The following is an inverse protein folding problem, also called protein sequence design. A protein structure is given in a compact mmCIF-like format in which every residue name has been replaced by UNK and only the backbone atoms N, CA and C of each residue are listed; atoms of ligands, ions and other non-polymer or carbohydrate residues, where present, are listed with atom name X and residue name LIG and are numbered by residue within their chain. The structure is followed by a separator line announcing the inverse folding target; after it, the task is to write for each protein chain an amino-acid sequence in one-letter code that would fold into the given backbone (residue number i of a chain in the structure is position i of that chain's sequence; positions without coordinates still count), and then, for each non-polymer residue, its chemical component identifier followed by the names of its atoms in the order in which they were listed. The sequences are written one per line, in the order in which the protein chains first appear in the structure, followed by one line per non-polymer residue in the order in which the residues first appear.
data_IF_229618405103
#
_entry.id   IF_229618405103
#
_cell.length_a   1.000
_cell.length_b   1.000
_cell.length_c   1.000
_cell.angle_alpha   90.00
_cell.angle_beta   90.00
_cell.angle_gamma   90.00
#
_symmetry.space_group_name_H-M   'P 1'
#
loop_
_entity.id
_entity.type
_entity.pdbx_description
1 polymer ?
#
# COMPACT_ATOMS: atom_id res chain seq x y z
N UNK A 1 3.19 -21.31 3.98
CA UNK A 1 5.32 -21.39 3.61
C UNK A 1 5.65 -22.73 4.53
N UNK A 2 5.96 -22.05 5.41
CA UNK A 2 6.86 -23.00 6.79
C UNK A 2 6.56 -24.12 6.76
N UNK A 3 4.79 -24.74 6.24
CA UNK A 3 4.67 -26.29 6.54
C UNK A 3 5.56 -27.12 4.98
N UNK A 4 4.95 -26.19 4.18
CA UNK A 4 5.25 -26.75 3.10
C UNK A 4 6.81 -26.81 2.80
N UNK A 5 7.38 -25.98 2.89
CA UNK A 5 9.20 -25.35 2.91
C UNK A 5 9.63 -26.44 4.04
N UNK A 6 9.02 -26.45 5.07
CA UNK A 6 9.57 -27.35 6.25
C UNK A 6 11.12 -26.37 6.54
N UNK A 7 10.74 -25.27 6.30
CA UNK A 7 11.77 -23.69 6.84
C UNK A 7 10.94 -22.79 7.83
N UNK A 8 10.59 -23.54 9.45
CA UNK A 8 9.89 -22.57 10.09
C UNK A 8 10.59 -21.07 10.32
N UNK A 9 12.10 -20.78 10.71
CA UNK A 9 12.88 -19.42 10.61
C UNK A 9 11.94 -18.61 9.82
N UNK A 10 12.09 -19.23 8.24
CA UNK A 10 11.86 -18.21 7.49
C UNK A 10 10.39 -18.24 7.69
N UNK A 11 9.46 -18.61 7.97
CA UNK A 11 8.11 -18.06 7.82
C UNK A 11 7.69 -17.25 9.00
N UNK A 12 8.48 -17.82 10.37
CA UNK A 12 8.21 -16.76 10.70
C UNK A 12 8.88 -15.27 10.76
N UNK A 13 10.19 -15.23 10.01
CA UNK A 13 11.03 -14.18 9.55
C UNK A 13 9.92 -13.01 8.56
N UNK A 14 9.47 -13.61 7.41
CA UNK A 14 8.52 -13.44 6.67
C UNK A 14 7.04 -12.58 7.48
N UNK A 15 6.39 -13.59 8.35
CA UNK A 15 5.79 -13.07 9.68
C UNK A 15 5.87 -12.66 10.16
N UNK A 16 7.07 -11.97 11.12
CA UNK A 16 7.54 -10.59 11.50
C UNK A 16 7.46 -9.42 10.37
N UNK A 17 8.10 -9.43 9.97
CA UNK A 17 8.15 -8.32 8.55
C UNK A 17 6.79 -8.07 8.59
N UNK A 18 5.91 -8.65 8.32
CA UNK A 18 4.61 -8.36 7.64
C UNK A 18 4.02 -7.66 8.90
N UNK A 19 4.15 -8.58 9.93
CA UNK A 19 3.35 -7.74 11.18
C UNK A 19 3.81 -6.26 11.64
N UNK A 20 5.40 -6.36 11.50
CA UNK A 20 5.59 -5.13 11.95
C UNK A 20 5.62 -3.98 11.10
N UNK A 21 5.40 -4.17 9.32
CA UNK A 21 5.24 -3.18 8.66
C UNK A 21 3.87 -3.18 8.75
N UNK A 22 2.61 -3.60 9.41
CA UNK A 22 1.54 -3.47 9.36
C UNK A 22 1.16 -2.46 10.98
N UNK A 23 2.17 -3.27 11.97
CA UNK A 23 1.50 -2.37 13.12
C UNK A 23 2.35 -0.93 12.60
N UNK A 24 3.57 -0.76 11.97
CA UNK A 24 4.08 0.75 11.75
C UNK A 24 2.54 1.42 10.83
N UNK A 25 1.54 0.81 10.38
CA UNK A 25 0.65 1.61 10.28
C UNK A 25 -0.36 2.21 11.16
N UNK A 26 -1.28 0.55 11.90
CA UNK A 26 -2.08 0.70 12.54
C UNK A 26 -1.77 1.82 13.90
N UNK A 27 -0.59 1.54 14.34
CA UNK A 27 -0.42 1.90 15.64
C UNK A 27 -0.87 3.97 15.34
N UNK A 28 0.26 4.61 14.63
CA UNK A 28 -0.01 5.96 14.27
C UNK A 28 -1.25 6.34 14.24
N UNK A 29 -1.89 5.46 12.81
CA UNK A 29 -3.47 6.08 12.70
C UNK A 29 -3.95 6.06 13.56
N UNK A 30 -4.30 4.94 14.92
CA UNK A 30 -4.87 5.21 15.97
C UNK A 30 -4.64 5.95 16.72
N UNK A 31 -3.52 6.40 16.72
CA UNK A 31 -2.80 7.67 17.90
C UNK A 31 -3.32 8.63 17.13
N UNK A 32 -3.24 9.56 16.00
CA UNK A 32 -4.20 10.40 15.44
C UNK A 32 -5.24 10.61 15.21
N UNK A 33 -6.06 9.42 15.13
CA UNK A 33 -7.79 9.12 14.78
C UNK A 33 -8.16 9.83 16.41
N UNK A 34 -7.11 9.21 17.42
CA UNK A 34 -8.08 9.33 18.93
C UNK A 34 -7.73 10.89 19.01
N UNK A 35 -6.62 12.04 18.59
CA UNK A 35 -6.32 12.61 19.39
C UNK A 35 -7.04 14.06 18.49
N UNK A 36 -8.56 13.34 17.84
CA UNK A 36 -9.25 14.60 17.45
C UNK A 36 -8.46 15.11 16.17
N UNK A 37 -9.82 15.90 15.35
CA UNK A 37 -9.21 16.99 14.42
C UNK A 37 -9.01 17.96 14.72
N UNK A 38 -7.78 18.97 14.60
CA UNK A 38 -7.68 20.28 15.43
C UNK A 38 -8.71 21.09 14.54
N UNK A 39 -9.15 21.15 12.82
CA UNK A 39 -9.88 22.01 12.57
C UNK A 39 -11.27 22.05 13.44
N UNK A 40 -11.95 21.03 13.86
CA UNK A 40 -12.93 20.67 15.00
C UNK A 40 -13.13 21.52 16.44
N UNK A 41 -11.60 21.40 16.89
CA UNK A 41 -11.30 21.51 18.19
C UNK A 41 -11.17 23.32 18.08
N UNK A 42 -11.05 23.98 16.38
CA UNK A 42 -10.58 25.44 16.83
C UNK A 42 -12.24 25.84 16.89
N UNK A 43 -13.33 25.31 16.35
CA UNK A 43 -14.64 25.63 16.48
C UNK A 43 -15.34 25.47 18.22
N UNK A 44 -14.10 25.29 19.09
CA UNK A 44 -14.64 25.00 20.53
C UNK A 44 -15.40 23.75 20.88
N UNK A 45 -15.63 22.72 19.77
CA UNK A 45 -16.17 21.33 20.13
C UNK A 45 -15.25 20.30 20.88
N UNK A 46 -15.76 19.55 21.70
CA UNK A 46 -14.86 18.80 22.67
C UNK A 46 -14.89 17.34 21.89
N UNK A 47 -13.67 16.94 21.72
CA UNK A 47 -13.81 15.84 21.28
C UNK A 47 -12.83 14.80 22.10
N UNK A 48 -13.76 14.45 23.39
CA UNK A 48 -12.97 13.56 24.28
C UNK A 48 -13.70 12.43 23.98
N UNK A 49 -13.32 11.71 23.23
CA UNK A 49 -14.01 10.38 21.86
C UNK A 49 -12.73 10.33 20.85
N UNK A 50 -12.03 11.43 20.74
CA UNK A 50 -11.15 11.15 19.24
C UNK A 50 -12.04 12.15 18.16
N UNK A 51 -11.56 11.72 16.86
CA UNK A 51 -12.53 12.20 15.77
C UNK A 51 -13.75 11.18 15.67
N UNK A 52 -14.49 11.99 15.70
CA UNK A 52 -15.61 11.11 16.15
C UNK A 52 -16.75 11.54 14.02
N UNK A 53 -16.31 12.04 13.28
CA UNK A 53 -16.89 12.31 12.16
C UNK A 53 -17.17 10.84 11.53
N UNK A 54 -18.11 10.79 11.17
CA UNK A 54 -18.14 9.69 9.68
C UNK A 54 -17.74 8.44 10.87
N UNK A 55 -18.32 8.47 11.90
CA UNK A 55 -18.00 7.40 12.76
C UNK A 55 -18.71 7.18 13.81
N UNK A 56 -19.59 5.62 13.78
CA UNK A 56 -20.55 5.01 14.52
C UNK A 56 -20.15 5.45 16.59
N UNK A 57 -20.70 5.60 16.98
CA UNK A 57 -20.63 6.35 18.37
C UNK A 57 -20.21 4.51 19.33
N UNK A 58 -20.76 3.59 18.20
CA UNK A 58 -20.43 2.26 19.27
C UNK A 58 -19.35 1.54 19.17
N UNK A 59 -18.75 2.16 18.22
CA UNK A 59 -16.89 1.38 18.08
C UNK A 59 -16.22 2.50 18.38
N UNK A 60 -16.32 4.14 18.49
CA UNK A 60 -15.31 4.56 18.45
C UNK A 60 -14.26 5.26 17.65
N UNK A 61 -13.74 6.20 17.65
CA UNK A 61 -12.39 6.59 16.72
C UNK A 61 -11.65 5.55 16.60
N UNK A 62 -10.89 4.96 18.07
CA UNK A 62 -9.62 3.77 17.74
C UNK A 62 -10.16 2.44 16.95
N UNK A 63 -11.27 2.15 17.01
CA UNK A 63 -11.48 1.07 16.42
C UNK A 63 -11.98 0.86 14.82
N UNK A 64 -12.38 2.14 14.76
CA UNK A 64 -12.69 2.83 13.10
C UNK A 64 -10.98 2.90 12.56
N UNK A 65 -10.43 3.34 13.41
CA UNK A 65 -8.82 3.98 12.57
C UNK A 65 -8.22 2.26 12.17
N UNK A 66 -8.26 1.23 13.38
CA UNK A 66 -7.94 0.26 13.24
C UNK A 66 -8.34 -0.82 12.06
N UNK A 67 -9.97 -0.67 11.82
CA UNK A 67 -10.18 -1.32 10.76
C UNK A 67 -10.39 -0.55 9.26
N UNK A 68 -9.53 0.64 9.53
CA UNK A 68 -9.24 1.37 8.40
C UNK A 68 -8.33 0.79 7.80
N UNK A 69 -7.13 0.88 8.78
CA UNK A 69 -5.83 0.26 7.99
C UNK A 69 -5.66 -1.18 7.95
N UNK A 70 -6.88 -2.16 8.41
CA UNK A 70 -6.97 -3.61 8.41
C UNK A 70 -7.40 -3.90 6.94
N UNK A 71 -8.54 -2.83 6.60
CA UNK A 71 -9.10 -3.15 4.86
C UNK A 71 -8.08 -2.88 4.19
N UNK A 72 -7.70 -1.93 4.18
CA UNK A 72 -6.82 -1.24 3.58
C UNK A 72 -5.43 -1.92 3.53
N UNK A 73 -4.85 -2.55 4.56
CA UNK A 73 -3.76 -3.76 4.22
C UNK A 73 -3.80 -5.01 3.46
N UNK A 74 -5.58 -5.64 3.95
CA UNK A 74 -5.87 -7.03 3.47
C UNK A 74 -6.81 -6.52 2.14
N UNK A 75 -6.85 -6.18 1.21
CA UNK A 75 -7.57 -5.76 0.29
C UNK A 75 -8.93 -6.17 0.76
N UNK A 76 -9.69 -6.01 1.38
CA UNK A 76 -10.92 -6.54 1.77
C UNK A 76 -11.96 -5.33 1.23
N UNK A 77 -11.61 -4.46 1.58
CA UNK A 77 -12.59 -3.48 1.10
C UNK A 77 -13.64 -2.78 2.04
N UNK A 78 -13.95 -3.47 3.43
CA UNK A 78 -15.17 -3.09 4.05
C UNK A 78 -15.05 -2.55 5.17
N UNK A 79 -15.76 -1.31 5.38
CA UNK A 79 -15.58 -0.41 6.21
C UNK A 79 -16.71 -0.11 7.39
N UNK A 80 -16.18 0.58 8.34
CA UNK A 80 -16.99 0.49 9.83
C UNK A 80 -17.22 1.95 9.87
N UNK A 81 -16.80 3.20 8.81
CA UNK A 81 -16.58 4.59 9.19
C UNK A 81 -16.51 5.08 7.93
N UNK A 82 -17.17 6.52 7.76
CA UNK A 82 -16.75 7.01 6.62
C UNK A 82 -14.99 7.26 6.51
N UNK A 83 -14.65 7.01 5.65
CA UNK A 83 -13.02 6.86 5.44
C UNK A 83 -12.41 8.37 4.88
N UNK A 84 -13.55 8.84 4.33
CA UNK A 84 -13.22 10.58 3.52
C UNK A 84 -13.52 11.61 5.18
N UNK A 85 -13.75 11.14 6.65
CA UNK A 85 -13.86 12.31 7.49
C UNK A 85 -13.18 11.19 8.54
N UNK A 86 -12.12 10.95 8.21
CA UNK A 86 -11.15 10.52 9.02
C UNK A 86 -9.91 11.69 9.12
N UNK A 87 -8.90 11.67 10.14
CA UNK A 87 -7.70 12.24 10.06
C UNK A 87 -7.00 12.26 8.86
N UNK A 88 -6.70 13.51 8.03
CA UNK A 88 -5.67 13.73 6.97
C UNK A 88 -4.25 12.50 7.13
N UNK A 89 -3.70 12.84 8.83
CA UNK A 89 -2.66 11.18 8.47
C UNK A 89 -3.34 9.61 9.03
N UNK A 90 -4.75 9.41 9.19
CA UNK A 90 -5.28 8.57 9.00
C UNK A 90 -5.10 7.99 8.03
N UNK A 91 -5.58 8.82 7.25
CA UNK A 91 -6.26 9.04 6.13
C UNK A 91 -4.75 8.49 4.98
N UNK A 92 -3.34 9.41 5.11
CA UNK A 92 -2.52 9.34 5.18
C UNK A 92 -1.74 7.52 4.87
N UNK A 93 -1.92 6.61 5.66
CA UNK A 93 -1.68 5.68 6.52
C UNK A 93 -2.64 4.64 6.04
N UNK A 94 -3.73 4.29 5.61
CA UNK A 94 -4.32 3.92 4.85
C UNK A 94 -4.19 3.66 3.43
N UNK A 95 -3.78 5.09 2.60
CA UNK A 95 -3.23 4.97 1.64
C UNK A 95 -2.03 4.18 1.40
N UNK A 96 -0.99 4.46 2.36
CA UNK A 96 0.16 3.69 2.48
C UNK A 96 -0.33 1.89 2.69
N UNK A 97 -1.08 1.91 3.56
CA UNK A 97 -1.72 0.08 3.01
C UNK A 97 -1.93 -0.59 2.13
N UNK A 98 -2.81 0.21 1.44
CA UNK A 98 -3.09 0.07 -0.39
C UNK A 98 -1.45 0.07 -0.97
N UNK A 99 -0.88 0.89 -0.88
CA UNK A 99 0.41 1.62 -1.36
C UNK A 99 0.88 0.29 -1.94
N UNK A 100 1.81 0.08 -0.71
CA UNK A 100 2.46 -1.10 -0.19
C UNK A 100 2.05 -2.47 -0.73
N UNK A 101 0.75 -2.37 0.04
CA UNK A 101 0.03 -3.84 -0.91
C UNK A 101 1.07 -5.05 -0.48
N UNK A 102 1.22 -5.39 0.98
CA UNK A 102 2.53 -6.44 0.47
C UNK A 102 2.57 -6.92 2.05
N UNK A 103 1.33 -5.90 3.07
CA UNK A 103 1.34 -6.27 4.55
C UNK A 103 0.24 -7.07 4.65
N UNK A 104 -0.01 -8.29 4.93
CA UNK A 104 -1.10 -9.58 4.73
C UNK A 104 -1.59 -9.36 3.47
N UNK A 105 -1.84 -8.40 2.99
CA UNK A 105 -2.61 -8.49 1.59
C UNK A 105 -3.75 -8.85 1.44
N UNK A 106 -4.92 -9.23 0.34
CA UNK A 106 -5.40 -9.94 0.23
C UNK A 106 -5.05 -11.52 -0.13
N UNK A 107 -6.28 -12.45 0.20
CA UNK A 107 -5.31 -13.91 0.56
C UNK A 107 -5.70 -14.33 -0.98
N UNK A 108 -3.81 -14.54 -0.57
CA UNK A 108 -2.92 -14.92 -1.63
C UNK A 108 -1.97 -14.22 -2.41
N UNK A 109 -2.81 -13.41 -2.70
CA UNK A 109 -2.25 -12.22 -3.15
C UNK A 109 -1.04 -11.30 -2.57
N UNK A 110 -1.24 -11.04 -1.56
CA UNK A 110 -0.28 -10.11 -0.53
C UNK A 110 0.64 -11.19 -0.34
N UNK A 111 0.36 -12.09 -0.12
CA UNK A 111 1.72 -13.02 -0.31
C UNK A 111 2.60 -13.34 -1.38
N UNK A 112 1.92 -13.22 -2.47
CA UNK A 112 2.52 -12.99 -4.19
C UNK A 112 3.05 -11.61 -4.13
N UNK A 113 3.00 -10.65 -3.79
CA UNK A 113 3.40 -9.38 -4.03
C UNK A 113 4.32 -9.33 -2.89
N UNK A 114 4.27 -9.59 -1.55
CA UNK A 114 5.57 -10.07 -0.84
C UNK A 114 6.63 -10.90 -1.22
N UNK A 115 6.13 -11.77 -2.21
CA UNK A 115 7.30 -12.58 -2.88
C UNK A 115 7.97 -11.72 -3.80
N UNK A 116 7.25 -10.64 -4.54
CA UNK A 116 7.99 -10.32 -5.84
C UNK A 116 9.21 -8.81 -4.86
N UNK A 117 9.15 -8.19 -3.39
CA UNK A 117 9.68 -7.84 -2.42
C UNK A 117 10.72 -8.70 -2.22
N UNK A 118 10.64 -10.06 -2.23
CA UNK A 118 11.81 -11.21 -1.51
C UNK A 118 12.87 -11.17 -2.62
N UNK A 119 12.02 -11.11 -3.87
CA UNK A 119 13.20 -11.21 -5.04
C UNK A 119 14.24 -10.27 -5.27
N UNK A 120 13.39 -9.23 -5.02
CA UNK A 120 14.00 -7.97 -5.31
C UNK A 120 15.01 -7.71 -3.94
N UNK A 121 14.76 -7.99 -2.78
CA UNK A 121 15.53 -7.65 -1.79
C UNK A 121 16.49 -9.30 -1.65
N UNK A 122 16.84 -10.40 -2.17
CA UNK A 122 18.01 -11.65 -2.85
C UNK A 122 19.30 -10.25 -3.56
N UNK A 123 18.19 -9.92 -4.69
CA UNK A 123 19.07 -9.27 -6.06
C UNK A 123 20.16 -8.04 -5.34
N UNK A 124 19.17 -7.03 -4.97
CA UNK A 124 19.90 -6.27 -4.05
C UNK A 124 20.78 -6.28 -3.09
N UNK A 125 20.81 -7.73 -2.09
CA UNK A 125 21.33 -8.17 -1.20
C UNK A 125 22.43 -8.92 -1.69
N UNK A 126 22.28 -9.54 -2.51
CA UNK A 126 23.67 -10.24 -3.18
C UNK A 126 24.88 -9.30 -3.84
N UNK A 127 23.78 -8.05 -4.63
CA UNK A 127 24.86 -7.11 -5.76
C UNK A 127 25.53 -6.55 -3.68
N UNK A 128 25.47 -6.41 -3.41
CA UNK A 128 25.74 -5.52 -1.95
C UNK A 128 27.23 -6.40 -1.88
N UNK A 129 26.65 -7.69 -1.48
CA UNK A 129 27.60 -8.44 -0.68
C UNK A 129 29.01 -8.71 -2.01
N UNK A 130 28.26 -8.40 -3.09
CA UNK A 130 29.54 -9.28 -4.36
C UNK A 130 29.20 -10.51 -4.76
N UNK A 131 27.66 -11.24 -4.40
CA UNK A 131 27.39 -12.86 -4.25
C UNK A 131 26.80 -13.01 -5.48
N UNK A 132 26.19 -13.91 -5.73
CA UNK A 132 25.62 -14.61 -6.81
C UNK A 132 23.93 -14.76 -6.24
N UNK A 133 23.09 -14.00 -6.52
CA UNK A 133 21.88 -14.09 -5.76
C UNK A 133 20.91 -14.99 -6.15
N UNK A 134 20.61 -15.96 -4.96
CA UNK A 134 20.07 -17.42 -5.02
C UNK A 134 19.10 -17.32 -4.16
N UNK A 135 17.83 -17.54 -4.00
CA UNK A 135 16.32 -18.08 -3.57
C UNK A 135 16.56 -19.53 -3.35
N UNK A 136 16.00 -20.11 -2.08
CA UNK A 136 15.76 -21.43 -2.41
C UNK A 136 16.53 -22.13 -3.03
N UNK A 137 17.82 -22.13 -3.06
CA UNK A 137 18.69 -22.75 -3.80
C UNK A 137 18.87 -22.85 -5.53
N UNK A 138 18.19 -21.50 -5.77
CA UNK A 138 17.91 -21.59 -7.08
C UNK A 138 18.51 -20.01 -7.39
N UNK A 139 19.27 -19.73 -8.66
CA UNK A 139 20.14 -19.03 -8.80
C UNK A 139 18.82 -17.76 -9.48
N UNK A 140 18.80 -16.42 -9.02
CA UNK A 140 18.12 -15.14 -9.10
C UNK A 140 19.04 -14.56 -10.63
N UNK A 141 18.89 -14.35 -11.40
CA UNK A 141 18.87 -13.96 -12.67
C UNK A 141 18.04 -12.49 -13.41
N UNK A 142 18.78 -11.85 -14.53
CA UNK A 142 18.07 -10.69 -14.88
C UNK A 142 17.23 -10.94 -15.46
N UNK A 143 16.48 -12.09 -15.83
CA UNK A 143 15.07 -12.08 -16.27
C UNK A 143 13.99 -12.05 -15.31
N UNK A 144 14.49 -12.63 -14.35
CA UNK A 144 13.47 -13.10 -13.57
C UNK A 144 13.28 -11.55 -12.24
N UNK A 145 14.70 -10.82 -12.30
CA UNK A 145 14.33 -9.36 -11.41
C UNK A 145 13.84 -8.82 -12.67
N UNK A 146 14.06 -8.63 -14.04
CA UNK A 146 13.17 -7.48 -14.61
C UNK A 146 11.55 -7.87 -14.87
N UNK A 147 11.29 -9.15 -14.36
CA UNK A 147 9.54 -9.14 -14.20
C UNK A 147 9.14 -8.72 -12.95
N UNK A 148 10.05 -9.25 -12.21
CA UNK A 148 9.93 -8.42 -10.72
C UNK A 148 9.75 -6.81 -10.56
N UNK A 149 10.48 -6.40 -11.50
CA UNK A 149 10.35 -4.68 -11.28
C UNK A 149 9.26 -4.22 -12.16
N UNK A 150 9.09 -5.12 -13.09
CA UNK A 150 8.05 -4.30 -13.95
C UNK A 150 6.66 -4.48 -13.01
N UNK A 151 6.37 -5.45 -11.93
CA UNK A 151 5.45 -5.64 -11.40
C UNK A 151 5.22 -4.79 -10.27
N UNK A 152 6.98 -4.72 -9.81
CA UNK A 152 6.47 -3.40 -8.38
C UNK A 152 6.42 -2.55 -8.83
N UNK A 153 6.96 -1.61 -10.55
CA UNK A 153 6.27 -0.61 -10.54
C UNK A 153 4.84 -0.15 -11.64
N UNK A 154 4.53 -1.01 -11.56
CA UNK A 154 3.33 -1.30 -12.42
C UNK A 154 1.92 -0.68 -11.22
N UNK A 155 1.99 -0.72 -10.25
CA UNK A 155 1.27 -0.13 -9.07
C UNK A 155 0.96 1.32 -8.85
N UNK A 156 2.73 1.78 -8.84
CA UNK A 156 2.37 2.89 -8.67
C UNK A 156 2.42 3.94 -9.83
N UNK A 157 2.82 3.31 -11.19
CA UNK A 157 2.47 3.49 -12.48
C UNK A 157 0.68 4.17 -12.71
N UNK A 158 0.02 3.40 -12.22
CA UNK A 158 -1.19 3.30 -12.27
C UNK A 158 -1.94 4.47 -11.23
N UNK A 159 -1.20 3.90 -10.10
CA UNK A 159 -2.08 4.86 -8.86
C UNK A 159 -2.02 6.54 -9.72
N UNK A 160 -0.63 6.55 -9.81
CA UNK A 160 -0.02 8.52 -9.97
C UNK A 160 -0.12 8.72 -11.33
N UNK A 161 -0.37 7.75 -12.54
CA UNK A 161 -0.84 8.28 -13.72
C UNK A 161 -2.52 8.29 -13.65
N UNK A 162 -3.18 7.41 -13.15
CA UNK A 162 -4.43 7.94 -12.74
C UNK A 162 -5.18 9.17 -12.35
N UNK A 163 -4.17 9.44 -11.10
CA UNK A 163 -4.22 10.08 -10.54
C UNK A 163 -4.05 12.03 -11.22
N UNK A 164 -2.70 11.45 -11.94
CA UNK A 164 -2.08 12.91 -12.54
C UNK A 164 -3.44 12.89 -13.44
N UNK A 165 -4.24 12.10 -14.60
CA UNK A 165 -4.75 12.59 -15.64
C UNK A 165 -5.88 13.14 -14.96
N UNK A 166 -6.85 12.60 -13.70
CA UNK A 166 -7.81 12.86 -13.39
C UNK A 166 -7.68 14.34 -12.97
N UNK A 167 -6.44 14.74 -12.16
CA UNK A 167 -6.33 15.86 -11.36
C UNK A 167 -6.03 17.27 -12.80
N UNK A 168 -5.55 16.66 -13.88
CA UNK A 168 -5.22 17.29 -15.43
C UNK A 168 -6.91 17.80 -15.88
N UNK A 169 -7.97 16.96 -16.15
CA UNK A 169 -8.65 16.66 -16.24
C UNK A 169 -9.65 17.71 -15.82
N UNK A 170 -9.39 17.80 -14.34
CA UNK A 170 -10.40 18.61 -12.73
C UNK A 170 -9.56 20.28 -13.68
N UNK A 171 -8.41 20.33 -12.70
CA UNK A 171 -7.92 21.66 -13.06
C UNK A 171 -8.06 21.84 -14.65
N UNK A 172 -8.46 21.64 -15.57
CA UNK A 172 -8.74 22.22 -16.94
C UNK A 172 -9.95 22.57 -17.57
N UNK A 173 -11.17 21.74 -16.77
CA UNK A 173 -12.36 22.36 -16.58
C UNK A 173 -13.29 21.81 -15.33
N UNK A 174 -13.05 22.97 -14.58
CA UNK A 174 -13.76 22.46 -13.19
C UNK A 174 -15.32 22.36 -13.28
N UNK A 175 -15.71 23.63 -13.59
CA UNK A 175 -17.47 23.16 -13.95
C UNK A 175 -17.72 22.04 -14.72
N UNK A 176 -16.79 21.51 -15.18
CA UNK A 176 -17.77 20.33 -15.98
C UNK A 176 -17.22 19.06 -14.85
N UNK A 177 -16.51 19.19 -14.38
CA UNK A 177 -16.33 17.87 -13.27
C UNK A 177 -16.58 18.28 -12.06
N UNK A 178 -17.31 19.09 -11.75
CA UNK A 178 -17.71 19.56 -10.03
C UNK A 178 -18.27 18.62 -9.68
N UNK A 179 -19.23 17.32 -10.12
CA UNK A 179 -19.46 16.32 -9.58
C UNK A 179 -18.76 15.89 -8.90
N UNK A 180 -17.21 15.77 -9.38
CA UNK A 180 -16.70 14.42 -8.99
C UNK A 180 -15.97 14.78 -7.22
N UNK A 181 -15.68 16.14 -6.97
CA UNK A 181 -15.41 16.44 -5.34
C UNK A 181 -16.22 17.11 -5.17
N UNK A 182 -16.67 16.79 -3.42
CA UNK A 182 -17.13 17.56 -2.76
C UNK A 182 -16.12 17.91 -2.16
N UNK A 183 -15.14 17.85 -1.66
CA UNK A 183 -14.57 18.51 -0.68
C UNK A 183 -12.91 18.81 -1.65
N UNK A 184 -12.71 20.14 -2.46
CA UNK A 184 -11.74 20.55 -3.17
C UNK A 184 -10.92 20.78 -2.44
N UNK A 185 -9.49 21.56 -3.24
CA UNK A 185 -8.25 21.52 -2.36
C UNK A 185 -7.24 20.45 -2.17
N UNK A 186 -6.58 20.36 -1.25
CA UNK A 186 -5.76 19.12 -0.89
C UNK A 186 -6.71 17.76 -0.20
N UNK A 187 -7.77 18.11 0.06
CA UNK A 187 -8.85 16.61 0.24
C UNK A 187 -8.80 16.13 -0.75
N UNK A 188 -9.74 17.21 -1.89
CA UNK A 188 -10.13 16.32 -3.25
C UNK A 188 -9.13 15.82 -4.40
N UNK A 189 -7.43 16.15 -3.79
CA UNK A 189 -6.41 15.70 -4.08
C UNK A 189 -6.22 14.23 -3.49
N UNK A 190 -6.30 14.24 -1.94
CA UNK A 190 -6.48 12.90 -1.42
C UNK A 190 -7.52 12.05 -1.82
N UNK A 191 -8.99 12.35 -2.35
CA UNK A 191 -10.04 11.67 -2.66
C UNK A 191 -9.61 10.85 -4.07
N UNK A 192 -8.77 11.56 -5.27
CA UNK A 192 -8.25 11.01 -6.42
C UNK A 192 -7.26 10.12 -6.23
N UNK A 193 -6.38 10.54 -5.33
CA UNK A 193 -5.23 9.59 -5.02
C UNK A 193 -6.07 8.11 -3.98
N UNK A 194 -6.47 8.19 -3.30
CA UNK A 194 -7.51 7.10 -2.76
C UNK A 194 -7.59 6.53 -3.60
N UNK A 195 -8.82 6.54 -4.69
CA UNK A 195 -9.60 5.91 -5.33
C UNK A 195 -8.87 5.61 -6.47
N UNK A 196 -7.83 5.32 -6.76
CA UNK A 196 -6.97 5.08 -7.81
C UNK A 196 -5.80 3.96 -6.90
N UNK A 197 -5.43 4.39 -5.65
CA UNK A 197 -5.27 3.73 -4.87
C UNK A 197 -5.47 2.03 -4.61
N UNK A 198 -6.92 1.99 -4.26
CA UNK A 198 -8.47 1.48 -4.00
C UNK A 198 -8.25 0.81 -5.55
N UNK A 199 -8.36 0.88 -6.39
CA UNK A 199 -8.52 0.36 -7.43
C UNK A 199 -7.72 -0.48 -8.18
N UNK A 200 -6.21 0.01 -8.02
CA UNK A 200 -5.10 -0.82 -8.14
C UNK A 200 -4.50 -1.53 -7.04
N UNK A 201 -4.86 -1.50 -5.90
CA UNK A 201 -4.84 -2.48 -4.82
C UNK A 201 -5.77 -3.49 -5.02
N UNK A 202 -7.34 -3.30 -5.68
CA UNK A 202 -8.37 -4.24 -5.95
C UNK A 202 -8.61 -4.35 -4.10
N UNK A 203 -9.26 -3.26 -3.77
CA UNK A 203 -9.14 -2.89 -2.43
C UNK A 203 -10.75 -2.94 -2.39
N UNK A 204 -11.40 -2.06 -2.73
CA UNK A 204 -12.55 -1.85 -3.10
C UNK A 204 -13.28 -0.55 -1.51
N UNK A 205 -12.80 -0.20 -1.20
CA UNK A 205 -12.98 0.96 -0.19
C UNK A 205 -12.19 2.33 -0.78
N UNK A 206 -13.25 3.32 -0.63
CA UNK A 206 -13.18 4.93 -0.95
C UNK A 206 -12.83 5.80 -0.32
N UNK A 207 -12.65 6.83 -0.69
CA UNK A 207 -12.76 8.25 -0.04
C UNK A 207 -14.65 8.94 -0.52
N UNK A 208 -15.44 8.60 0.55
CA UNK A 208 -16.67 9.06 -0.18
C UNK A 208 -17.60 10.28 -0.06
N UNK A 209 -16.49 11.57 -0.35
CA UNK A 209 -16.40 12.60 -0.89
C UNK A 209 -16.33 12.62 -2.56
N UNK A 210 -15.62 11.21 -3.00
CA UNK A 210 -15.67 11.58 -4.85
C UNK A 210 -17.11 11.18 -5.20
N UNK A 211 -17.21 11.67 -6.66
CA UNK A 211 -18.45 11.63 -7.24
C UNK A 211 -18.57 10.48 -7.92
N UNK A 212 -18.07 9.14 -7.96
CA UNK A 212 -17.50 7.99 -8.69
C UNK A 212 -18.36 7.47 -9.42
N UNK A 213 -19.82 6.96 -9.70
CA UNK A 213 -20.77 7.12 -10.52
C UNK A 213 -20.57 7.55 -11.64
N UNK A 214 -19.45 7.89 -12.42
CA UNK A 214 -19.61 8.40 -13.88
C UNK A 214 -19.00 6.98 -14.65
N UNK A 215 -19.36 7.42 -15.75
CA UNK A 215 -18.52 6.44 -17.06
C UNK A 215 -16.77 6.55 -17.06
N UNK A 216 -16.12 8.07 -16.72
CA UNK A 216 -14.96 7.98 -16.60
C UNK A 216 -14.54 7.28 -15.20
N UNK A 217 -14.96 7.10 -14.06
CA UNK A 217 -14.61 6.62 -12.60
C UNK A 217 -14.58 4.98 -12.88
N UNK A 218 -15.90 4.74 -13.68
CA UNK A 218 -16.17 2.83 -13.97
C UNK A 218 -15.21 2.63 -14.94
N UNK A 219 -14.84 3.29 -15.82
CA UNK A 219 -14.06 2.55 -16.96
C UNK A 219 -12.92 2.73 -16.68
N UNK A 220 -12.31 4.00 -16.22
CA UNK A 220 -10.75 3.95 -15.71
C UNK A 220 -10.38 3.20 -14.24
N UNK A 221 -11.14 2.99 -12.97
CA UNK A 221 -11.20 2.31 -12.09
C UNK A 221 -11.05 0.86 -12.37
N UNK A 222 -12.06 0.58 -13.27
CA UNK A 222 -12.26 -1.02 -13.96
C UNK A 222 -10.83 -1.16 -14.98
N UNK A 223 -10.25 -0.62 -15.52
CA UNK A 223 -9.35 -0.89 -16.53
C UNK A 223 -8.06 -1.07 -15.39
N UNK A 224 -7.92 -0.16 -14.18
CA UNK A 224 -6.64 -0.20 -12.97
C UNK A 224 -7.03 -1.74 -12.77
N UNK A 225 -8.07 -1.65 -12.09
CA UNK A 225 -8.24 -3.55 -11.46
C UNK A 225 -7.97 -4.24 -12.25
N UNK A 226 -7.91 -4.72 -13.41
CA UNK A 226 -7.57 -5.71 -14.15
C UNK A 226 -6.21 -5.66 -14.58
N UNK A 227 -5.69 -4.61 -14.72
CA UNK A 227 -4.08 -4.54 -14.90
C UNK A 227 -3.56 -5.09 -13.76
N UNK A 228 -4.23 -4.23 -12.73
CA UNK A 228 -3.30 -4.28 -11.60
C UNK A 228 -3.96 -5.64 -10.45
N UNK A 229 -4.71 -6.70 -11.35
CA UNK A 229 -5.02 -7.90 -10.93
C UNK A 229 -4.28 -8.73 -11.48
N UNK A 230 -3.80 -8.97 -12.49
CA UNK A 230 -3.53 -10.25 -13.73
C UNK A 230 -1.93 -9.90 -13.79
N UNK A 231 -1.73 -8.65 -13.72
CA UNK A 231 -0.22 -9.05 -14.11
C UNK A 231 1.09 -8.91 -12.72
N UNK A 232 0.48 -8.84 -11.54
CA UNK A 232 1.03 -9.26 -10.08
C UNK A 232 0.32 -10.48 -9.77
N UNK A 233 -0.46 -11.29 -10.45
CA UNK A 233 -0.58 -13.00 -10.52
C UNK A 233 0.19 -13.81 -11.64
N UNK A 234 0.24 -12.84 -12.61
CA UNK A 234 1.02 -13.72 -13.47
C UNK A 234 2.51 -13.76 -13.24
N UNK A 235 3.26 -12.58 -13.33
CA UNK A 235 4.57 -12.07 -12.92
C UNK A 235 4.92 -13.13 -12.06
N UNK A 236 4.96 -13.27 -10.73
CA UNK A 236 5.48 -14.09 -9.69
C UNK A 236 5.51 -15.82 -9.89
N UNK A 237 4.20 -16.11 -11.19
CA UNK A 237 3.98 -17.35 -11.30
C UNK A 237 4.73 -17.74 -12.08
N UNK A 238 5.23 -16.74 -13.00
CA UNK A 238 6.26 -16.90 -14.43
C UNK A 238 7.78 -17.07 -13.73
N UNK A 239 7.86 -16.35 -12.52
CA UNK A 239 9.33 -16.29 -11.93
C UNK A 239 9.57 -17.44 -11.70
N UNK A 240 8.21 -17.68 -10.62
CA UNK A 240 8.38 -19.28 -10.23
C UNK A 240 8.57 -20.40 -11.18
N UNK A 241 7.99 -20.32 -12.15
CA UNK A 241 8.42 -21.50 -13.28
C UNK A 241 9.70 -21.63 -13.79
N UNK A 242 10.47 -20.22 -14.11
CA UNK A 242 11.55 -20.00 -14.91
C UNK A 242 12.36 -20.80 -13.28
N UNK A 243 12.40 -20.42 -12.06
CA UNK A 243 12.90 -20.49 -11.26
C UNK A 243 13.04 -22.32 -11.07
N UNK A 244 11.91 -22.72 -10.99
CA UNK A 244 11.71 -24.05 -10.87
C UNK A 244 12.32 -24.81 -11.81
N UNK A 245 12.51 -24.48 -13.35
CA UNK A 245 13.52 -25.22 -14.46
C UNK A 245 14.22 -25.23 -14.03
N UNK A 246 15.57 -24.05 -13.26
CA UNK A 246 16.66 -24.21 -12.87
C UNK A 246 17.18 -25.12 -12.23
N UNK A 247 18.39 -25.96 -12.25
CA UNK A 247 19.52 -26.59 -11.24
C UNK A 247 19.53 -26.24 -9.91
N UNK A 248 19.33 -26.94 -9.27
CA UNK A 248 19.72 -27.10 -7.87
C UNK A 248 20.75 -26.60 -7.47
N UNK A 249 21.35 -25.33 -6.40
CA UNK A 249 22.79 -25.24 -6.10
C UNK A 249 22.50 -25.44 -4.98
N UNK A 250 23.72 -26.37 -3.96
CA UNK A 250 23.61 -26.49 -2.50
C UNK A 250 24.03 -25.07 -1.89
N UNK A 251 23.72 -24.73 -0.86
CA UNK A 251 23.96 -24.08 -0.02
C UNK A 251 25.64 -23.58 0.41
N UNK A 252 26.32 -22.95 0.01
CA UNK A 252 28.08 -22.60 0.54
C UNK A 252 27.83 -21.12 1.56
N UNK A 253 29.40 -20.96 1.69
CA UNK A 253 29.43 -19.97 2.61
C UNK A 253 28.99 -18.73 1.94
N UNK A 254 29.04 -18.74 0.57
CA UNK A 254 28.92 -17.53 -0.33
C UNK A 254 26.96 -17.18 -0.48
N UNK A 255 26.46 -18.36 -0.03
CA UNK A 255 25.20 -18.10 -0.10
C UNK A 255 24.48 -17.20 1.14
N UNK A 256 23.91 -15.76 0.37
CA UNK A 256 22.56 -15.11 1.18
C UNK A 256 21.54 -16.06 2.15
N UNK A 257 22.04 -16.14 3.37
CA UNK A 257 20.81 -16.94 4.36
C UNK A 257 19.50 -15.70 4.34
N UNK A 258 18.42 -16.55 3.77
CA UNK A 258 17.47 -15.80 3.70
C UNK A 258 16.30 -16.19 4.64
N UNK A 259 16.60 -16.74 6.19
CA UNK A 259 16.14 -17.02 7.34
C UNK A 259 16.62 -16.34 8.49
N UNK A 260 17.58 -14.92 7.91
CA UNK A 260 17.91 -14.21 8.95
C UNK A 260 16.67 -13.11 9.22
N UNK A 261 16.82 -12.52 10.71
CA UNK A 261 16.60 -11.09 11.13
C UNK A 261 17.13 -9.93 9.92
N UNK A 262 18.69 -10.09 9.79
CA UNK A 262 19.20 -9.16 8.79
C UNK A 262 18.42 -9.09 7.64
N UNK A 263 18.35 -10.22 6.85
CA UNK A 263 17.37 -10.36 5.67
C UNK A 263 15.81 -9.75 6.26
N UNK A 264 15.61 -10.25 7.18
CA UNK A 264 14.36 -9.55 6.92
C UNK A 264 14.11 -8.20 6.74
N UNK A 265 15.08 -7.18 7.63
CA UNK A 265 15.33 -5.99 7.79
C UNK A 265 14.98 -5.49 6.03
N UNK A 266 16.47 -6.07 5.43
CA UNK A 266 16.34 -5.87 3.90
C UNK A 266 15.00 -6.08 3.44
N UNK A 267 14.41 -6.61 3.34
CA UNK A 267 13.24 -6.53 3.18
C UNK A 267 12.20 -5.50 3.14
N UNK A 268 12.41 -5.33 4.42
CA UNK A 268 11.29 -4.05 5.14
C UNK A 268 12.36 -2.80 4.46
N UNK A 269 13.59 -2.57 4.70
CA UNK A 269 13.99 -0.99 4.00
C UNK A 269 13.56 -1.12 2.43
N UNK A 270 13.90 -2.48 1.86
CA UNK A 270 12.76 -2.18 0.26
C UNK A 270 11.71 -2.20 0.05
N UNK A 271 10.94 -2.60 0.64
CA UNK A 271 9.72 -1.83 0.84
C UNK A 271 9.52 -0.58 0.82
N UNK A 272 9.81 -0.21 2.43
CA UNK A 272 10.12 1.60 2.59
C UNK A 272 10.50 2.34 1.39
N UNK A 273 11.84 2.33 0.94
CA UNK A 273 12.79 2.78 -0.07
C UNK A 273 11.46 2.99 -1.49
N UNK A 274 11.36 1.78 -1.86
CA UNK A 274 10.21 1.42 -3.02
C UNK A 274 9.47 2.65 -2.59
N UNK A 275 8.26 2.31 -1.39
CA UNK A 275 7.05 3.39 -1.56
C UNK A 275 7.24 4.48 -0.99
N UNK A 276 7.81 5.04 -0.24
CA UNK A 276 8.52 6.30 -0.32
C UNK A 276 9.42 7.01 -1.55
N UNK A 277 9.95 6.55 -2.24
CA UNK A 277 10.39 6.92 -3.70
C UNK A 277 9.28 7.06 -4.64
N UNK A 278 8.47 5.98 -4.73
CA UNK A 278 6.89 6.00 -5.57
C UNK A 278 5.93 6.92 -5.05
N UNK A 279 5.41 7.11 -3.70
CA UNK A 279 4.23 7.63 -3.34
C UNK A 279 4.74 8.84 -2.32
N UNK A 280 6.16 9.40 -1.82
CA UNK A 280 5.83 10.15 -0.67
C UNK A 280 5.66 11.65 -1.49
N UNK A 281 5.81 12.18 -2.88
CA UNK A 281 5.34 13.43 -3.49
C UNK A 281 3.94 13.36 -3.62
N UNK A 282 3.35 12.30 -4.30
CA UNK A 282 1.67 12.44 -4.01
C UNK A 282 1.34 12.53 -2.38
N UNK A 283 2.00 12.08 -1.75
CA UNK A 283 1.45 11.67 -0.02
C UNK A 283 1.77 13.59 0.56
N UNK A 284 2.56 13.75 -0.06
CA UNK A 284 2.62 15.34 0.07
C UNK A 284 2.21 16.64 -0.38
N UNK A 285 1.20 15.93 -1.48
CA UNK A 285 0.53 16.98 -1.99
C UNK A 285 -1.37 16.86 -1.43
N UNK A 286 -1.65 15.93 -0.95
CA UNK A 286 -2.70 15.43 -0.62
C UNK A 286 -2.86 15.73 1.11
N UNK A 287 -2.46 14.70 1.74
CA UNK A 287 -2.68 14.27 2.80
C UNK A 287 -2.08 14.77 4.08
N UNK A 288 -0.74 15.32 3.91
CA UNK A 288 0.52 15.87 4.53
C UNK A 288 0.29 17.45 4.49
N UNK A 289 -0.21 17.86 3.18
CA UNK A 289 -0.50 19.43 3.40
C UNK A 289 -2.01 19.48 3.74
N UNK A 290 -2.72 18.70 3.30
CA UNK A 290 -4.25 19.15 4.46
C UNK A 290 -4.10 18.84 5.86
N UNK A 291 -3.29 18.19 6.41
CA UNK A 291 -2.68 18.13 7.88
C UNK A 291 -2.08 19.68 8.53
N UNK A 292 -1.17 19.91 7.27
CA UNK A 292 -0.55 21.12 7.71
C UNK A 292 -1.50 22.37 7.59
N UNK A 293 -2.35 21.94 7.01
CA UNK A 293 -3.06 23.67 6.93
C UNK A 293 -4.33 23.39 8.13
N UNK A 294 -4.26 22.59 8.26
CA UNK A 294 -5.29 22.43 9.46
C UNK A 294 -4.95 22.55 10.49
N UNK A 295 -3.60 22.29 10.82
CA UNK A 295 -2.72 22.33 12.20
C UNK A 295 -2.09 24.06 11.97
N UNK A 296 -2.68 24.95 11.15
CA UNK A 296 -2.34 26.38 11.10
C UNK A 296 -0.42 26.27 11.06
N UNK A 297 0.16 25.75 10.72
CA UNK A 297 1.40 25.34 9.78
C UNK A 297 1.72 25.79 8.86
#
# INVERSE_FOLDING_TARGET
MGYVLKRKKMALMVFGVMTIGFLSLVIPAIYFEMNGNPAIAELGITQEMGSMEGKEVRFGSAASAYWAINTTCTSNGSVNAMHDSMTPLTGLFAMLGMMVNSFYGGVGVGFINFYVFIILAVFIGGLMVGRTPEFLGKKVEAKEVKIAMIIALIHPLMILGGTALTSFLYSGSPEIYASWLKNPSHHGFSEFLYEFSSASANNGSGFEGLGDNTPFWNITTGLVMLICRYLPIIGPVAIAGMLASKKYIPESAGTLKTDTSTFGILILAVIGIVAALAFFPALTLGPLAEYFVMSGM
#
